data_IF_623327452547
#
_entry.id   IF_623327452547
#
_cell.length_a   1.000
_cell.length_b   1.000
_cell.length_c   1.000
_cell.angle_alpha   90.00
_cell.angle_beta   90.00
_cell.angle_gamma   90.00
#
_symmetry.space_group_name_H-M   'P 1'
#
loop_
_entity.id
_entity.type
_entity.pdbx_description
1 polymer ?
#
# COMPACT_ATOMS: atom_id res chain seq x y z
N UNK A 1 -22.64 26.21 31.42
CA UNK A 1 -21.26 25.91 31.63
C UNK A 1 -20.29 27.44 31.30
N UNK A 2 -19.43 27.86 31.84
CA UNK A 2 -18.77 28.94 31.69
C UNK A 2 -18.42 29.14 30.28
N UNK A 3 -17.95 30.16 29.35
CA UNK A 3 -17.41 30.63 28.42
C UNK A 3 -16.33 29.97 28.26
N UNK A 4 -15.38 29.45 29.50
CA UNK A 4 -13.93 28.68 29.36
C UNK A 4 -14.26 27.03 29.16
N UNK A 5 -15.54 26.95 29.84
CA UNK A 5 -16.25 25.30 29.69
C UNK A 5 -16.50 24.97 28.31
N UNK A 6 -16.73 25.82 27.72
CA UNK A 6 -17.27 26.05 26.10
C UNK A 6 -16.27 25.54 25.22
N UNK A 7 -14.86 26.45 25.40
CA UNK A 7 -13.80 26.34 24.72
C UNK A 7 -13.04 25.17 25.24
N UNK A 8 -12.92 24.76 26.05
CA UNK A 8 -12.18 23.39 26.16
C UNK A 8 -13.35 22.01 25.73
N UNK A 9 -14.40 22.06 25.53
CA UNK A 9 -15.31 21.58 24.95
C UNK A 9 -15.07 21.40 23.29
N UNK A 10 -15.31 22.51 23.09
CA UNK A 10 -15.24 22.53 21.51
C UNK A 10 -13.32 22.00 21.22
N UNK A 11 -12.84 22.20 21.50
CA UNK A 11 -11.20 21.81 21.34
C UNK A 11 -11.20 20.33 21.76
N UNK A 12 -11.49 19.86 23.01
CA UNK A 12 -11.93 18.13 23.40
C UNK A 12 -12.97 17.77 22.33
N UNK A 13 -13.85 18.57 21.51
CA UNK A 13 -14.57 17.71 20.20
C UNK A 13 -14.02 17.68 18.90
N UNK A 14 -13.15 18.48 19.10
CA UNK A 14 -12.54 18.88 17.27
C UNK A 14 -11.63 18.03 17.19
N UNK A 15 -10.62 17.81 18.51
CA UNK A 15 -9.22 16.76 18.52
C UNK A 15 -9.65 15.19 18.63
N UNK A 16 -10.67 15.30 19.23
CA UNK A 16 -11.55 13.56 19.20
C UNK A 16 -11.82 13.16 17.66
N UNK A 17 -12.43 14.23 17.15
CA UNK A 17 -12.77 14.20 15.58
C UNK A 17 -12.00 13.99 14.52
N UNK A 18 -10.84 14.84 14.64
CA UNK A 18 -9.90 15.03 13.94
C UNK A 18 -9.09 13.57 14.27
N UNK A 19 -9.36 12.83 15.62
CA UNK A 19 -8.48 11.72 15.51
C UNK A 19 -9.42 10.33 15.08
N UNK A 20 -10.54 10.69 15.38
CA UNK A 20 -11.32 9.70 14.13
C UNK A 20 -11.41 9.61 12.64
N UNK A 21 -11.15 10.95 12.36
CA UNK A 21 -10.89 11.26 11.09
C UNK A 21 -9.55 10.37 10.35
N UNK A 22 -8.30 10.47 11.65
CA UNK A 22 -7.35 10.13 11.10
C UNK A 22 -6.78 8.09 11.40
N UNK A 23 -7.95 7.65 11.97
CA UNK A 23 -8.27 6.65 11.77
C UNK A 23 -8.80 5.93 10.21
N UNK A 24 -9.36 6.85 9.46
CA UNK A 24 -10.08 5.86 8.22
C UNK A 24 -8.91 6.70 6.80
N UNK A 25 -7.91 6.80 7.39
CA UNK A 25 -7.12 7.27 6.36
C UNK A 25 -6.46 5.35 5.66
N UNK A 26 -5.86 5.71 4.90
CA UNK A 26 -5.90 4.73 4.09
C UNK A 26 -4.05 4.73 3.17
N UNK A 27 -3.17 3.86 3.15
CA UNK A 27 -1.89 3.90 2.59
C UNK A 27 -1.60 4.61 0.76
N UNK A 28 -2.48 5.26 0.92
CA UNK A 28 -2.71 5.88 -0.27
C UNK A 28 -2.04 6.95 -0.73
N UNK A 29 -1.03 7.84 -1.40
CA UNK A 29 -0.57 9.20 -1.82
C UNK A 29 -1.53 9.75 -1.81
N UNK A 30 -1.80 11.11 -1.04
CA UNK A 30 -3.27 11.91 -1.33
C UNK A 30 -3.09 12.23 -2.97
N UNK A 31 -2.44 11.97 -3.95
CA UNK A 31 -2.59 12.47 -5.13
C UNK A 31 -3.58 11.11 -5.43
N UNK A 32 -3.38 10.13 -5.30
CA UNK A 32 -3.75 8.29 -6.06
C UNK A 32 -4.87 8.23 -5.08
N UNK A 33 -5.54 8.85 -4.15
CA UNK A 33 -6.76 8.69 -2.97
C UNK A 33 -8.01 8.40 -4.75
N UNK A 34 -8.27 6.60 -4.10
CA UNK A 34 -9.90 6.78 -4.99
C UNK A 34 -11.06 7.99 -4.49
N UNK A 35 -11.69 8.81 -5.68
CA UNK A 35 -12.56 9.83 -5.60
C UNK A 35 -13.58 9.44 -4.40
N UNK A 36 -13.45 8.20 -4.11
CA UNK A 36 -14.89 7.40 -2.91
C UNK A 36 -14.06 8.36 -1.61
N UNK A 37 -13.17 8.02 -1.82
CA UNK A 37 -12.08 8.23 -0.23
C UNK A 37 -12.19 9.30 -0.39
N UNK A 38 -11.36 10.71 -1.08
CA UNK A 38 -11.47 11.90 -0.90
C UNK A 38 -12.99 12.27 -0.48
N UNK A 39 -13.89 11.83 -0.90
CA UNK A 39 -15.81 12.04 -1.03
C UNK A 39 -16.01 11.73 0.68
N UNK A 40 -15.57 10.70 1.20
CA UNK A 40 -15.91 10.36 2.72
C UNK A 40 -14.93 11.54 3.46
N UNK A 41 -13.64 11.90 3.74
CA UNK A 41 -13.01 13.34 3.96
C UNK A 41 -13.98 14.54 4.10
N UNK A 42 -14.26 14.75 2.60
CA UNK A 42 -14.82 16.03 2.65
C UNK A 42 -16.52 15.77 3.32
N UNK A 43 -16.87 14.72 3.00
CA UNK A 43 -18.37 14.68 3.86
C UNK A 43 -17.81 14.86 5.84
N UNK A 44 -16.83 14.19 6.01
CA UNK A 44 -16.38 13.76 7.11
C UNK A 44 -16.13 15.59 7.79
N UNK A 45 -15.29 16.05 7.11
CA UNK A 45 -14.97 17.67 7.53
C UNK A 45 -16.28 18.68 7.59
N UNK A 46 -17.21 18.40 6.53
CA UNK A 46 -18.49 19.19 6.68
C UNK A 46 -19.32 18.88 7.89
N UNK A 47 -19.13 17.63 8.02
CA UNK A 47 -20.44 17.21 9.04
C UNK A 47 -19.53 17.51 10.62
N UNK A 48 -17.98 17.60 10.48
CA UNK A 48 -17.21 18.15 11.47
C UNK A 48 -17.60 19.74 12.00
N UNK A 49 -17.46 20.56 10.79
CA UNK A 49 -17.53 21.77 10.97
C UNK A 49 -18.73 21.97 11.63
N UNK A 50 -19.77 21.67 10.94
CA UNK A 50 -21.94 21.70 11.24
C UNK A 50 -21.74 20.88 12.38
N UNK A 51 -21.25 20.37 13.28
CA UNK A 51 -21.48 19.93 14.45
C UNK A 51 -20.70 20.76 15.22
N UNK A 52 -19.70 21.62 15.27
CA UNK A 52 -18.68 22.88 15.83
C UNK A 52 -19.99 23.71 16.02
N UNK A 53 -20.34 24.10 14.75
CA UNK A 53 -21.48 25.15 15.00
C UNK A 53 -22.84 25.20 15.78
N UNK A 54 -23.14 24.18 15.80
CA UNK A 54 -24.16 23.61 16.62
C UNK A 54 -24.12 23.87 18.47
N UNK A 55 -22.33 23.91 18.62
CA UNK A 55 -21.91 24.23 19.70
C UNK A 55 -21.31 25.48 20.07
N UNK A 56 -21.65 26.34 20.26
CA UNK A 56 -20.87 27.51 19.58
C UNK A 56 -20.41 28.41 21.15
N UNK A 57 -18.63 28.73 21.22
CA UNK A 57 -18.54 29.43 22.29
C UNK A 57 -19.16 30.55 22.36
N UNK A 58 -20.30 30.88 23.39
CA UNK A 58 -20.54 32.51 23.57
C UNK A 58 -19.73 33.06 24.37
N UNK A 59 -18.72 33.97 23.99
CA UNK A 59 -18.41 34.93 24.70
C UNK A 59 -18.64 36.32 25.58
N UNK A 60 -19.64 36.73 24.93
CA UNK A 60 -20.62 38.30 25.36
C UNK A 60 -22.36 37.77 25.04
N UNK A 61 -23.22 38.31 25.02
CA UNK A 61 -24.98 38.22 24.79
C UNK A 61 -24.65 38.28 23.40
N UNK A 62 -24.96 37.31 22.54
CA UNK A 62 -25.27 37.49 20.77
C UNK A 62 -24.15 37.12 20.16
N UNK A 63 -22.58 37.08 21.10
CA UNK A 63 -21.62 36.78 19.88
C UNK A 63 -21.19 35.51 19.67
N UNK A 64 -22.00 34.44 19.11
CA UNK A 64 -21.01 33.26 18.62
C UNK A 64 -20.48 32.89 18.06
N UNK A 65 -19.08 31.90 18.55
CA UNK A 65 -18.07 31.51 18.24
C UNK A 65 -17.63 30.44 17.96
N UNK A 66 -16.79 29.79 16.77
CA UNK A 66 -16.61 28.01 16.52
C UNK A 66 -15.25 27.67 15.88
N UNK A 67 -15.18 26.87 15.82
CA UNK A 67 -13.91 26.34 15.33
C UNK A 67 -14.22 25.65 14.02
N UNK A 68 -15.16 25.77 13.63
CA UNK A 68 -15.40 25.63 12.44
C UNK A 68 -14.48 25.66 11.08
N UNK A 69 -13.63 26.28 11.06
CA UNK A 69 -12.59 27.00 10.53
C UNK A 69 -11.47 26.15 10.14
N UNK A 70 -11.33 25.19 11.19
CA UNK A 70 -10.19 23.96 11.42
C UNK A 70 -10.58 22.86 10.35
N UNK A 71 -11.49 21.97 10.66
CA UNK A 71 -11.34 21.22 9.40
C UNK A 71 -11.81 21.50 8.02
N UNK A 72 -12.60 22.82 7.82
CA UNK A 72 -12.03 23.67 6.03
C UNK A 72 -10.61 23.76 5.52
N UNK A 73 -10.16 24.04 6.86
CA UNK A 73 -8.54 24.46 6.56
C UNK A 73 -7.93 23.32 6.41
N UNK A 74 -7.71 22.61 7.22
CA UNK A 74 -7.18 20.75 6.99
C UNK A 74 -7.58 20.23 5.61
N UNK A 75 -8.44 20.21 5.60
CA UNK A 75 -9.05 19.56 4.17
C UNK A 75 -8.26 20.41 3.03
N UNK A 76 -8.37 21.68 2.73
CA UNK A 76 -7.91 22.72 2.05
C UNK A 76 -5.95 22.62 1.46
N UNK A 77 -5.74 22.51 2.75
CA UNK A 77 -4.29 21.82 3.03
C UNK A 77 -4.10 20.53 2.20
N UNK A 78 -4.90 19.44 2.43
CA UNK A 78 -4.19 18.23 2.17
C UNK A 78 -4.76 17.88 0.52
N UNK A 79 -5.94 18.39 0.01
CA UNK A 79 -6.30 17.98 -1.41
C UNK A 79 -6.73 19.75 -2.28
N UNK A 80 -6.44 21.05 -1.69
CA UNK A 80 -6.24 22.38 -2.52
C UNK A 80 -7.82 22.96 -1.96
N UNK A 81 -7.66 24.29 -2.60
CA UNK A 81 -8.43 25.22 -2.44
C UNK A 81 -10.39 24.77 -2.90
N UNK A 82 -10.05 23.90 -3.87
CA UNK A 82 -11.55 23.29 -4.35
C UNK A 82 -12.27 23.08 -3.11
N UNK A 83 -11.74 21.78 -2.29
CA UNK A 83 -12.26 21.19 -1.74
C UNK A 83 -12.38 21.78 -0.21
N UNK A 84 -11.56 22.49 0.02
CA UNK A 84 -12.01 23.49 1.15
C UNK A 84 -13.38 23.96 0.70
N UNK A 85 -13.63 24.46 -0.62
CA UNK A 85 -14.47 25.82 -1.05
C UNK A 85 -16.12 24.67 -0.53
N UNK A 86 -15.73 23.24 -1.02
CA UNK A 86 -16.77 22.22 -0.89
C UNK A 86 -17.25 22.43 0.46
N UNK A 87 -16.29 22.16 1.62
CA UNK A 87 -17.05 21.76 2.73
C UNK A 87 -17.27 23.42 3.45
N UNK A 88 -16.88 24.50 3.15
CA UNK A 88 -17.22 25.84 3.29
C UNK A 88 -18.47 26.09 2.78
N UNK A 89 -19.05 25.79 1.86
CA UNK A 89 -20.28 26.15 1.40
C UNK A 89 -21.53 25.81 2.24
N UNK A 90 -21.57 24.43 2.86
CA UNK A 90 -22.60 23.76 3.38
C UNK A 90 -22.39 24.59 5.16
N UNK A 91 -21.59 25.33 5.37
CA UNK A 91 -21.19 25.68 6.67
C UNK A 91 -21.60 27.15 6.49
N UNK A 92 -21.16 27.80 5.43
CA UNK A 92 -21.67 29.02 4.87
C UNK A 92 -22.74 29.40 5.28
N UNK A 93 -23.70 28.63 4.24
CA UNK A 93 -25.23 28.25 4.20
C UNK A 93 -25.97 28.48 5.48
N UNK A 94 -25.29 27.35 6.21
CA UNK A 94 -26.06 26.97 7.73
C UNK A 94 -25.97 28.34 8.30
N UNK A 95 -24.85 29.38 8.28
CA UNK A 95 -24.54 30.22 8.91
C UNK A 95 -25.33 31.48 8.54
N UNK A 96 -25.76 31.53 7.42
CA UNK A 96 -27.05 32.23 7.07
C UNK A 96 -27.98 32.63 6.87
N UNK A 97 -28.31 31.12 7.63
CA UNK A 97 -29.75 30.32 7.94
C UNK A 97 -29.64 30.87 9.40
N UNK A 98 -28.54 30.94 10.24
CA UNK A 98 -28.40 31.52 11.58
C UNK A 98 -28.87 32.97 11.97
N UNK A 99 -28.59 33.73 10.48
CA UNK A 99 -28.79 34.82 10.96
C UNK A 99 -27.69 35.68 11.91
N UNK A 100 -28.54 37.22 12.53
CA UNK A 100 -27.50 37.42 13.14
C UNK A 100 -26.18 38.53 12.97
N UNK A 101 -26.24 39.23 14.12
CA UNK A 101 -24.68 40.74 14.05
C UNK A 101 -24.01 39.84 13.66
N UNK A 102 -23.25 38.87 13.72
CA UNK A 102 -22.37 37.92 13.50
C UNK A 102 -22.06 37.11 12.14
N UNK A 103 -23.01 37.43 11.14
CA UNK A 103 -23.33 36.44 9.75
C UNK A 103 -22.41 36.98 9.24
N UNK A 104 -22.44 38.45 8.87
CA UNK A 104 -21.01 38.73 7.73
C UNK A 104 -20.07 38.74 8.12
N UNK A 105 -19.47 39.64 9.29
CA UNK A 105 -18.12 38.96 9.92
C UNK A 105 -17.74 37.50 9.23
N UNK A 106 -18.52 36.37 9.80
CA UNK A 106 -18.08 34.90 9.67
C UNK A 106 -17.97 35.26 8.20
N UNK A 107 -18.65 35.52 7.28
CA UNK A 107 -18.56 35.28 5.26
C UNK A 107 -17.13 35.79 5.30
N UNK A 108 -17.08 37.21 5.93
CA UNK A 108 -15.46 37.22 5.82
C UNK A 108 -14.61 36.94 5.67
N UNK A 109 -14.49 35.94 7.30
CA UNK A 109 -13.53 35.74 8.08
C UNK A 109 -13.59 34.32 6.72
N UNK A 110 -14.34 33.27 6.68
CA UNK A 110 -14.08 32.33 5.76
C UNK A 110 -13.75 32.78 4.48
N UNK A 111 -14.19 33.57 3.72
CA UNK A 111 -13.34 33.94 2.93
C UNK A 111 -12.49 34.19 2.59
N UNK A 112 -11.66 35.07 3.19
CA UNK A 112 -10.49 35.20 3.67
C UNK A 112 -9.52 33.91 3.61
N UNK A 113 -9.61 32.93 4.51
CA UNK A 113 -9.21 31.79 4.85
C UNK A 113 -8.99 31.10 3.52
N UNK A 114 -10.43 30.77 2.55
CA UNK A 114 -10.28 30.23 1.56
C UNK A 114 -9.27 31.11 0.52
N UNK A 115 -8.88 32.16 0.52
CA UNK A 115 -8.25 33.18 -0.43
C UNK A 115 -6.53 32.84 0.13
N UNK A 116 -6.23 32.74 1.05
CA UNK A 116 -5.09 32.43 2.23
C UNK A 116 -4.73 30.98 1.76
N UNK A 117 -5.64 29.97 1.96
CA UNK A 117 -5.55 29.00 1.00
C UNK A 117 -4.82 28.81 -0.36
N UNK A 118 -5.55 29.55 -1.09
CA UNK A 118 -5.54 29.62 -2.40
C UNK A 118 -4.29 30.40 -2.75
N UNK A 119 -3.70 30.95 -2.21
CA UNK A 119 -2.24 31.62 -2.48
C UNK A 119 -1.21 30.99 -2.21
N UNK A 120 -1.34 29.99 -1.01
CA UNK A 120 -0.41 30.09 -0.26
C UNK A 120 -0.50 27.86 -1.23
N UNK A 121 -1.66 27.69 -1.71
CA UNK A 121 -1.64 26.43 -2.72
C UNK A 121 -0.94 27.43 -4.13
N UNK A 122 -1.37 28.07 -4.51
CA UNK A 122 -0.40 28.76 -5.84
C UNK A 122 0.79 29.02 -5.43
N UNK A 123 1.28 29.72 -4.46
CA UNK A 123 2.56 29.55 -4.33
C UNK A 123 3.27 28.20 -3.84
N UNK A 124 2.85 27.17 -3.67
CA UNK A 124 3.56 25.78 -3.42
C UNK A 124 3.12 25.15 -4.49
N UNK A 125 2.33 24.93 -5.66
CA UNK A 125 2.50 24.95 -6.94
C UNK A 125 3.61 25.53 -7.63
N UNK A 126 3.89 26.53 -7.62
CA UNK A 126 4.90 27.61 -8.52
C UNK A 126 6.51 26.95 -7.89
N UNK A 127 6.47 26.64 -6.32
CA UNK A 127 7.37 26.53 -5.63
C UNK A 127 8.08 25.22 -5.73
N UNK A 128 7.45 24.21 -6.07
CA UNK A 128 7.22 23.01 -6.23
C UNK A 128 7.46 22.95 -5.15
N UNK A 129 7.05 22.88 -3.96
CA UNK A 129 7.10 22.54 -2.54
C UNK A 129 5.54 22.04 -2.12
N UNK A 130 5.96 20.96 -1.27
CA UNK A 130 4.31 20.88 -0.70
C UNK A 130 3.73 21.58 0.13
N UNK A 131 2.85 21.77 0.01
CA UNK A 131 1.74 22.77 1.00
C UNK A 131 2.11 22.47 1.90
N UNK A 132 1.83 21.28 2.70
CA UNK A 132 2.30 21.20 3.94
C UNK A 132 3.54 20.57 4.64
N UNK A 133 4.62 21.30 4.15
CA UNK A 133 5.76 21.41 4.75
C UNK A 133 6.46 22.77 4.71
N UNK A 134 5.03 23.99 5.03
CA UNK A 134 5.17 24.85 5.14
C UNK A 134 4.47 25.29 6.65
N UNK A 135 5.53 25.35 7.65
CA UNK A 135 5.26 25.20 9.01
C UNK A 135 4.29 26.57 9.63
N UNK A 136 5.24 27.21 8.58
CA UNK A 136 4.16 28.80 9.53
C UNK A 136 3.03 29.02 9.06
N UNK A 137 2.25 28.49 8.10
CA UNK A 137 0.99 28.60 7.00
C UNK A 137 0.09 28.21 8.41
N UNK A 138 0.10 27.42 9.52
CA UNK A 138 -1.26 27.64 10.18
C UNK A 138 -1.28 28.90 11.21
N UNK A 139 -0.32 29.75 11.13
CA UNK A 139 0.14 30.90 11.94
C UNK A 139 -0.63 31.98 11.15
N UNK A 140 -1.02 32.03 9.79
CA UNK A 140 -1.61 33.00 8.29
C UNK A 140 -2.64 32.48 8.56
N UNK A 141 -3.72 31.59 8.50
CA UNK A 141 -4.74 31.05 7.99
C UNK A 141 -5.67 31.63 8.64
N UNK A 142 -5.72 31.76 9.98
CA UNK A 142 -6.71 32.26 10.44
C UNK A 142 -6.69 34.00 10.95
N UNK A 143 -5.63 34.81 10.45
CA UNK A 143 -5.23 35.97 10.82
C UNK A 143 -7.09 36.76 9.83
N UNK A 144 -7.51 36.75 8.64
CA UNK A 144 -8.56 36.78 8.35
C UNK A 144 -9.72 37.37 9.54
N UNK A 145 -9.90 36.67 10.30
CA UNK A 145 -10.88 36.91 10.94
C UNK A 145 -11.09 37.71 11.93
N UNK A 146 -9.48 38.42 12.05
CA UNK A 146 -9.65 40.62 12.50
C UNK A 146 -10.32 40.93 11.40
N UNK A 147 -10.35 41.04 10.13
CA UNK A 147 -11.33 41.72 9.31
C UNK A 147 -12.56 41.74 9.73
N UNK A 148 -13.01 40.45 10.22
CA UNK A 148 -14.69 39.76 10.55
C UNK A 148 -15.10 40.75 11.96
N UNK A 149 -13.52 40.28 12.51
CA UNK A 149 -14.14 41.04 14.14
C UNK A 149 -14.42 42.89 14.17
N UNK A 150 -13.30 43.04 13.57
CA UNK A 150 -13.35 44.67 13.24
C UNK A 150 -14.23 45.06 12.24
N UNK A 151 -15.72 44.61 11.69
CA UNK A 151 -16.80 45.14 11.25
C UNK A 151 -17.82 44.88 12.24
N UNK A 152 -18.00 44.66 13.55
CA UNK A 152 -18.79 44.20 14.66
C UNK A 152 -18.86 45.64 15.46
N UNK A 153 -19.86 46.39 15.59
CA UNK A 153 -19.40 47.81 16.74
C UNK A 153 -18.68 48.10 17.77
N UNK A 154 -18.35 46.42 18.26
CA UNK A 154 -17.19 46.53 19.68
C UNK A 154 -16.15 45.56 18.66
N UNK A 155 -16.09 45.81 17.53
CA UNK A 155 -14.84 45.58 16.91
C UNK A 155 -13.32 45.53 17.91
N UNK A 156 -12.92 46.26 18.30
CA UNK A 156 -11.86 46.79 18.39
C UNK A 156 -11.24 46.36 19.68
N UNK A 157 -12.78 45.94 20.83
CA UNK A 157 -12.63 45.75 22.47
C UNK A 157 -12.52 44.04 22.29
N UNK A 158 -13.34 43.49 21.20
CA UNK A 158 -13.87 42.37 21.38
C UNK A 158 -12.24 41.37 20.38
N UNK A 159 -11.67 42.51 19.25
CA UNK A 159 -10.61 42.08 19.17
C UNK A 159 -9.13 41.37 20.05
N UNK A 160 -9.21 42.39 21.40
CA UNK A 160 -8.39 42.48 22.73
C UNK A 160 -8.44 41.22 23.51
N UNK A 161 -10.02 41.17 23.56
CA UNK A 161 -10.85 39.83 24.69
C UNK A 161 -11.02 38.44 24.02
N UNK A 162 -11.01 38.21 22.38
CA UNK A 162 -11.53 36.95 21.88
C UNK A 162 -10.40 36.39 20.86
N UNK A 163 -10.04 37.61 20.36
CA UNK A 163 -9.15 37.17 19.08
C UNK A 163 -8.12 36.37 19.49
N UNK A 164 -6.80 36.50 20.83
CA UNK A 164 -6.24 35.37 21.00
C UNK A 164 -6.30 34.41 21.19
N UNK A 165 -7.14 33.85 22.36
CA UNK A 165 -7.70 32.81 22.64
C UNK A 165 -8.32 31.86 21.04
N UNK A 166 -9.11 32.68 20.44
CA UNK A 166 -9.66 31.82 18.73
C UNK A 166 -8.32 31.77 18.11
N UNK A 167 -7.74 32.17 17.73
CA UNK A 167 -6.82 32.30 17.24
C UNK A 167 -5.90 31.26 17.55
N UNK A 168 -4.84 31.32 18.99
CA UNK A 168 -4.29 30.50 19.53
C UNK A 168 -5.04 28.43 19.61
N UNK A 169 -6.48 28.79 20.26
CA UNK A 169 -7.10 27.56 19.29
C UNK A 169 -7.23 26.98 18.29
N UNK A 170 -7.85 27.75 17.31
CA UNK A 170 -7.77 27.25 15.84
C UNK A 170 -6.27 26.69 15.17
N UNK A 171 -5.39 27.51 15.65
CA UNK A 171 -3.83 27.21 15.03
C UNK A 171 -2.89 25.85 15.79
N UNK A 172 -3.36 26.24 17.22
CA UNK A 172 -2.91 24.70 17.42
C UNK A 172 -3.23 23.81 17.22
N UNK A 173 -5.05 23.48 17.23
CA UNK A 173 -5.35 22.59 16.96
C UNK A 173 -5.37 21.95 15.40
N UNK A 174 -5.01 22.65 14.45
CA UNK A 174 -4.70 22.57 13.16
C UNK A 174 -3.16 21.82 12.95
N UNK A 175 -2.20 22.51 13.85
CA UNK A 175 -0.66 21.71 14.19
C UNK A 175 -1.46 20.53 14.50
N UNK A 176 -1.59 19.95 15.75
CA UNK A 176 -1.90 19.02 16.23
C UNK A 176 -2.64 17.93 15.03
N UNK A 177 -3.58 18.62 14.30
CA UNK A 177 -4.50 17.69 13.10
C UNK A 177 -3.19 17.62 12.41
N UNK A 178 -2.55 18.24 11.44
CA UNK A 178 -1.45 17.80 11.04
C UNK A 178 -0.71 16.88 11.25
N UNK A 179 0.16 17.11 12.77
CA UNK A 179 1.16 16.26 13.29
C UNK A 179 0.19 14.48 13.63
N UNK A 180 -1.05 14.71 13.46
CA UNK A 180 -1.79 13.45 13.73
C UNK A 180 -1.62 12.46 12.61
N UNK A 181 -1.95 13.33 11.56
CA UNK A 181 -2.18 12.86 10.12
C UNK A 181 -0.60 12.52 9.88
N UNK A 182 0.09 12.84 9.79
CA UNK A 182 1.61 13.01 9.26
C UNK A 182 2.41 11.78 9.74
N UNK A 183 2.13 11.96 11.29
CA UNK A 183 2.71 10.55 11.88
C UNK A 183 1.93 9.29 11.66
N UNK A 184 0.43 9.36 11.20
CA UNK A 184 -0.12 8.48 10.90
C UNK A 184 0.66 7.51 9.59
N UNK A 185 0.44 8.76 8.65
CA UNK A 185 1.40 8.41 7.19
C UNK A 185 2.93 8.13 7.14
N UNK A 186 3.36 8.31 8.00
CA UNK A 186 4.38 7.77 8.53
C UNK A 186 4.91 6.74 8.55
N UNK A 187 4.13 6.18 9.47
CA UNK A 187 3.69 4.54 10.12
C UNK A 187 3.29 3.68 9.16
N UNK A 188 2.35 4.13 8.32
CA UNK A 188 1.88 3.48 7.13
C UNK A 188 2.86 3.11 6.17
N UNK A 189 3.85 3.92 5.82
CA UNK A 189 5.19 3.97 4.94
C UNK A 189 6.49 2.96 5.54
N UNK A 190 6.67 3.33 6.87
CA UNK A 190 6.99 2.50 7.23
C UNK A 190 7.06 0.56 7.58
N UNK A 191 5.32 0.55 7.58
CA UNK A 191 4.80 -0.73 7.36
C UNK A 191 5.22 -0.96 6.27
N UNK A 192 4.86 -0.87 5.22
CA UNK A 192 4.95 -0.82 3.70
C UNK A 192 6.57 -1.62 3.14
N UNK A 193 7.61 -0.73 4.20
CA UNK A 193 9.06 -0.49 3.79
C UNK A 193 9.33 -2.09 4.45
N UNK A 194 8.89 -2.37 5.83
CA UNK A 194 8.70 -3.60 6.13
C UNK A 194 8.05 -4.46 5.48
N UNK A 195 7.00 -4.38 5.18
CA UNK A 195 6.95 -5.52 4.35
C UNK A 195 7.57 -5.95 2.78
N UNK A 196 8.05 -4.86 2.27
CA UNK A 196 9.19 -5.14 1.01
C UNK A 196 10.02 -5.57 1.20
N UNK A 197 10.63 -5.64 2.84
CA UNK A 197 11.86 -5.83 2.98
C UNK A 197 11.42 -7.83 3.71
N UNK A 198 10.33 -7.81 3.86
CA UNK A 198 10.35 -9.47 4.06
C UNK A 198 10.57 -10.14 2.83
N UNK A 199 11.41 -11.34 3.16
CA UNK A 199 12.18 -12.56 2.26
C UNK A 199 10.86 -13.45 2.33
N UNK A 200 9.41 -13.54 3.01
CA UNK A 200 8.74 -14.41 3.37
C UNK A 200 7.46 -14.01 2.62
N UNK A 201 6.52 -14.70 1.94
CA UNK A 201 5.50 -14.85 1.73
C UNK A 201 4.35 -15.49 2.90
N UNK A 202 3.24 -14.50 3.21
CA UNK A 202 2.51 -14.09 4.78
C UNK A 202 1.41 -15.16 4.54
N UNK A 203 1.46 -15.30 3.23
CA UNK A 203 -0.03 -16.69 3.15
C UNK A 203 0.37 -18.01 3.19
N UNK A 204 1.64 -18.45 2.93
CA UNK A 204 1.93 -19.49 2.58
C UNK A 204 3.15 -19.78 3.45
N UNK A 205 4.04 -18.63 4.23
CA UNK A 205 4.95 -19.00 5.20
C UNK A 205 6.39 -19.42 4.08
N UNK A 206 6.53 -19.47 2.87
CA UNK A 206 7.52 -19.96 2.05
C UNK A 206 8.14 -18.77 2.12
N UNK A 207 9.59 -18.84 1.44
CA UNK A 207 10.37 -17.99 0.66
C UNK A 207 9.38 -17.03 -0.40
N UNK A 208 9.46 -15.64 -0.70
CA UNK A 208 8.89 -15.00 -2.02
C UNK A 208 10.04 -15.09 -2.67
N UNK A 209 9.66 -14.43 -3.91
CA UNK A 209 10.16 -13.78 -5.17
C UNK A 209 11.68 -13.52 -5.13
N UNK A 210 11.95 -12.33 -3.90
CA UNK A 210 12.99 -11.98 -3.47
C UNK A 210 13.79 -12.72 -2.88
N UNK A 211 13.48 -13.80 -1.39
CA UNK A 211 14.37 -14.70 -0.90
C UNK A 211 14.79 -15.52 -1.85
N UNK A 212 13.72 -15.87 -3.24
CA UNK A 212 14.57 -16.64 -4.71
C UNK A 212 15.90 -15.55 -5.06
N UNK A 213 15.94 -14.38 -5.83
CA UNK A 213 16.53 -13.58 -6.37
C UNK A 213 17.89 -13.67 -5.42
N UNK A 214 17.72 -13.38 -3.84
CA UNK A 214 18.72 -13.39 -2.93
C UNK A 214 19.52 -14.78 -2.64
N UNK A 215 19.09 -15.87 -2.62
CA UNK A 215 19.02 -17.31 -3.14
C UNK A 215 19.91 -17.89 -4.06
N UNK A 216 19.88 -17.16 -5.48
CA UNK A 216 20.10 -17.06 -6.62
C UNK A 216 21.78 -17.98 -7.14
N UNK A 217 22.55 -17.20 -6.20
CA UNK A 217 24.17 -17.09 -6.45
C UNK A 217 24.38 -18.45 -5.62
N UNK A 218 23.80 -19.17 -4.64
CA UNK A 218 23.86 -20.13 -3.78
C UNK A 218 23.59 -21.80 -4.88
N UNK A 219 22.48 -21.39 -5.73
CA UNK A 219 22.15 -22.78 -6.88
C UNK A 219 23.71 -23.00 -7.51
N UNK A 220 24.11 -23.95 -7.40
CA UNK A 220 25.10 -24.47 -8.31
C UNK A 220 24.90 -26.37 -9.26
N UNK A 221 25.52 -26.67 -9.91
CA UNK A 221 24.83 -27.79 -11.04
C UNK A 221 24.95 -28.72 -9.95
N UNK A 222 24.36 -29.85 -10.45
CA UNK A 222 23.50 -31.16 -9.30
C UNK A 222 22.66 -30.71 -8.68
N UNK A 223 21.73 -29.77 -8.27
CA UNK A 223 20.78 -29.16 -7.25
C UNK A 223 19.51 -29.40 -8.82
N UNK A 224 18.47 -29.80 -8.08
CA UNK A 224 17.46 -29.88 -9.08
C UNK A 224 16.22 -28.81 -9.15
N UNK A 225 15.79 -28.20 -9.47
CA UNK A 225 14.61 -27.16 -9.56
C UNK A 225 13.30 -27.70 -10.17
N UNK A 226 12.56 -27.65 -9.30
CA UNK A 226 10.88 -27.91 -9.52
C UNK A 226 10.03 -26.75 -9.70
N UNK A 227 9.24 -26.06 -10.71
CA UNK A 227 8.17 -25.48 -10.50
C UNK A 227 6.88 -26.29 -10.74
N UNK A 228 5.93 -25.88 -9.59
CA UNK A 228 4.84 -26.38 -9.11
C UNK A 228 3.73 -25.15 -9.54
N UNK A 229 2.60 -25.43 -10.21
CA UNK A 229 1.52 -24.74 -10.06
C UNK A 229 0.25 -25.74 -9.82
N UNK A 230 -0.95 -24.82 -9.18
CA UNK A 230 -2.11 -25.57 -8.92
C UNK A 230 -3.45 -25.36 -9.70
N UNK A 231 -3.62 -26.48 -10.24
CA UNK A 231 -4.36 -26.69 -11.21
C UNK A 231 -5.81 -26.64 -11.66
N UNK A 232 -6.04 -25.85 -12.37
CA UNK A 232 -7.31 -24.77 -12.81
C UNK A 232 -7.76 -23.84 -11.58
N UNK A 233 -6.56 -23.57 -10.52
CA UNK A 233 -6.65 -22.25 -10.06
C UNK A 233 -7.40 -21.28 -9.83
N UNK A 234 -7.42 -20.61 -10.87
CA UNK A 234 -8.45 -19.64 -11.69
C UNK A 234 -9.92 -19.84 -11.28
N UNK A 235 -10.37 -21.11 -11.76
CA UNK A 235 -11.78 -21.81 -11.56
C UNK A 235 -12.65 -22.00 -10.20
N UNK A 236 -11.12 -22.35 -9.36
CA UNK A 236 -11.12 -22.23 -7.87
C UNK A 236 -12.17 -20.91 -7.13
N UNK A 237 -10.89 -19.97 -7.61
CA UNK A 237 -11.30 -18.64 -6.89
C UNK A 237 -12.76 -18.19 -7.92
N UNK A 238 -13.06 -18.36 -9.11
CA UNK A 238 -13.89 -18.30 -9.92
C UNK A 238 -15.48 -18.96 -9.17
N UNK A 239 -15.23 -19.67 -8.64
CA UNK A 239 -16.63 -20.63 -8.19
C UNK A 239 -16.57 -20.85 -6.22
N UNK A 240 -15.82 -20.77 -5.85
CA UNK A 240 -15.88 -20.73 -4.20
C UNK A 240 -15.23 -19.14 -3.73
N UNK A 241 -14.72 -18.38 -4.37
CA UNK A 241 -14.44 -17.12 -4.11
C UNK A 241 -12.83 -17.36 -3.50
N UNK A 242 -12.35 -16.04 -3.57
CA UNK A 242 -10.67 -15.57 -3.10
C UNK A 242 -10.21 -16.45 -1.85
N UNK A 243 -10.90 -16.67 -0.81
CA UNK A 243 -11.15 -17.24 0.60
C UNK A 243 -10.40 -18.66 0.50
N UNK A 244 -11.28 -19.45 -0.27
CA UNK A 244 -10.64 -21.18 -0.61
C UNK A 244 -9.62 -21.19 -1.42
N UNK A 245 -9.18 -20.07 -2.29
CA UNK A 245 -8.35 -19.74 -2.99
C UNK A 245 -6.91 -19.79 -2.13
N UNK A 246 -7.41 -19.00 -1.35
CA UNK A 246 -6.13 -18.64 -0.29
C UNK A 246 -5.58 -19.57 0.48
N UNK A 247 -6.77 -20.47 0.79
CA UNK A 247 -6.41 -21.98 1.81
C UNK A 247 -5.53 -23.14 1.21
N UNK A 248 -6.23 -23.20 -0.58
CA UNK A 248 -5.34 -23.64 -1.25
C UNK A 248 -3.98 -23.83 -2.00
N UNK A 249 -3.92 -22.32 -1.68
CA UNK A 249 -2.37 -22.28 -1.60
C UNK A 249 -1.51 -22.01 -0.23
N UNK A 250 -2.00 -21.74 0.84
CA UNK A 250 -1.59 -21.83 2.17
C UNK A 250 -1.51 -23.58 2.21
N UNK A 251 -2.38 -24.39 2.32
CA UNK A 251 -1.91 -25.57 2.47
C UNK A 251 -1.09 -26.24 1.68
N UNK A 252 -0.61 -25.65 0.01
CA UNK A 252 0.47 -26.28 -0.24
C UNK A 252 2.04 -26.05 0.32
N UNK A 253 1.62 -24.69 0.48
CA UNK A 253 2.53 -24.23 1.34
C UNK A 253 3.48 -24.20 2.60
N UNK A 254 2.05 -25.30 3.51
CA UNK A 254 2.01 -25.77 4.52
C UNK A 254 2.95 -27.26 3.90
N UNK A 255 2.28 -28.12 3.16
CA UNK A 255 2.74 -29.42 2.68
C UNK A 255 4.15 -29.38 2.38
N UNK A 256 4.52 -28.46 1.32
CA UNK A 256 5.96 -28.05 1.15
C UNK A 256 7.15 -28.04 2.25
N UNK A 257 6.82 -27.02 3.22
CA UNK A 257 7.49 -26.68 4.58
C UNK A 257 7.47 -28.13 5.61
N UNK A 258 6.48 -29.00 6.06
CA UNK A 258 6.41 -30.13 6.32
C UNK A 258 7.39 -30.90 5.79
N UNK A 259 7.74 -30.59 4.25
CA UNK A 259 8.06 -31.77 3.73
C UNK A 259 9.69 -31.64 2.96
N UNK A 260 10.14 -30.58 3.24
CA UNK A 260 11.97 -29.68 3.22
C UNK A 260 12.46 -29.76 4.55
N UNK A 261 13.23 -30.87 4.43
CA UNK A 261 14.64 -30.76 5.55
C UNK A 261 15.48 -29.50 5.36
N UNK A 262 16.05 -29.55 5.93
CA UNK A 262 17.35 -27.85 6.41
C UNK A 262 17.88 -27.83 5.18
N UNK A 263 18.60 -28.96 4.11
CA UNK A 263 18.74 -28.24 2.75
C UNK A 263 18.30 -27.81 1.38
N UNK A 264 16.79 -28.03 2.00
CA UNK A 264 15.84 -27.72 0.23
C UNK A 264 15.25 -26.60 0.39
N UNK A 265 14.82 -25.30 -0.12
CA UNK A 265 14.41 -23.96 -0.30
C UNK A 265 13.09 -24.54 -1.34
N UNK A 266 12.06 -23.32 -0.51
CA UNK A 266 10.79 -23.52 -1.54
C UNK A 266 10.57 -21.94 -1.28
N UNK A 267 9.69 -21.91 -2.41
CA UNK A 267 9.64 -20.04 -2.93
C UNK A 267 8.16 -20.06 -3.43
N UNK A 268 7.39 -18.98 -3.15
CA UNK A 268 6.16 -18.47 -4.06
C UNK A 268 6.36 -17.51 -4.92
N UNK A 269 6.36 -17.46 -6.26
CA UNK A 269 6.87 -16.65 -7.04
C UNK A 269 5.82 -15.51 -7.47
N UNK A 270 4.74 -15.76 -7.06
CA UNK A 270 3.22 -15.06 -7.22
C UNK A 270 2.18 -15.63 -7.92
N UNK A 271 0.93 -15.10 -7.61
CA UNK A 271 -0.28 -16.06 -7.93
C UNK A 271 -0.58 -17.62 -7.40
N UNK A 272 -0.30 -18.17 -8.04
CA UNK A 272 -0.29 -20.10 -7.82
C UNK A 272 0.91 -21.00 -8.46
N UNK A 273 1.92 -19.94 -8.47
CA UNK A 273 3.59 -20.75 -9.07
C UNK A 273 4.35 -20.64 -7.81
N UNK A 274 5.05 -21.86 -7.74
CA UNK A 274 6.12 -22.14 -6.37
C UNK A 274 7.03 -22.71 -7.33
N UNK A 275 8.35 -22.78 -6.71
CA UNK A 275 10.07 -23.19 -6.94
C UNK A 275 10.17 -23.74 -5.88
N UNK A 276 10.71 -24.89 -6.00
CA UNK A 276 11.43 -25.57 -5.24
C UNK A 276 13.17 -26.30 -5.49
N UNK A 277 13.94 -25.84 -4.68
CA UNK A 277 15.31 -26.06 -4.71
C UNK A 277 15.88 -27.14 -4.02
N UNK A 278 15.81 -28.43 -4.16
CA UNK A 278 16.44 -29.76 -3.68
C UNK A 278 17.75 -29.93 -4.10
N UNK A 279 18.33 -30.17 -3.10
CA UNK A 279 19.70 -29.94 -2.99
C UNK A 279 20.53 -31.87 -2.57
N UNK A 280 21.58 -32.42 -3.15
CA UNK A 280 21.92 -33.25 -2.80
C UNK A 280 21.07 -34.72 -2.87
N UNK A 281 20.69 -34.56 -3.95
CA UNK A 281 19.11 -35.82 -4.67
C UNK A 281 19.82 -36.10 -5.69
N UNK A 282 19.46 -37.33 -5.97
CA UNK A 282 19.74 -38.34 -6.97
C UNK A 282 18.28 -37.92 -8.26
N UNK A 283 18.12 -38.24 -9.01
CA UNK A 283 16.54 -37.93 -10.04
C UNK A 283 16.16 -38.58 -9.50
N UNK A 284 16.20 -39.41 -9.67
CA UNK A 284 15.12 -40.45 -9.10
C UNK A 284 14.52 -40.12 -7.45
N UNK A 285 15.47 -39.99 -6.64
CA UNK A 285 14.79 -39.16 -5.12
C UNK A 285 13.95 -37.74 -5.34
N UNK A 286 14.55 -37.07 -6.13
CA UNK A 286 14.09 -35.66 -6.30
C UNK A 286 12.65 -36.02 -7.28
N UNK A 287 12.55 -37.01 -8.26
CA UNK A 287 11.06 -37.54 -9.05
C UNK A 287 10.14 -37.82 -7.99
N UNK A 288 10.61 -38.39 -7.36
CA UNK A 288 9.54 -39.15 -6.04
C UNK A 288 9.32 -38.09 -5.62
N UNK A 289 10.15 -37.41 -4.54
CA UNK A 289 9.40 -36.27 -3.71
C UNK A 289 8.79 -35.43 -4.36
N UNK A 290 8.78 -35.27 -5.49
CA UNK A 290 7.42 -34.14 -6.28
C UNK A 290 6.16 -35.04 -6.28
N UNK A 291 6.41 -36.33 -6.59
CA UNK A 291 5.04 -37.16 -6.78
C UNK A 291 4.35 -37.32 -5.13
N UNK A 292 5.57 -37.22 -4.46
CA UNK A 292 4.81 -37.61 -3.17
C UNK A 292 4.37 -36.06 -2.17
N UNK A 293 4.84 -34.83 -2.90
CA UNK A 293 4.48 -34.24 -2.58
C UNK A 293 3.22 -33.27 -3.46
N UNK A 294 2.49 -33.91 -5.40
CA UNK A 294 1.41 -33.73 -5.12
C UNK A 294 0.24 -34.48 -4.93
N UNK A 295 0.61 -35.96 -4.23
CA UNK A 295 0.14 -36.82 -3.63
C UNK A 295 -0.44 -36.01 -2.22
N UNK A 296 0.34 -35.42 -1.22
CA UNK A 296 0.36 -34.80 0.26
C UNK A 296 -0.90 -33.43 -0.04
N UNK A 297 -0.49 -33.29 -1.19
CA UNK A 297 -1.23 -31.43 -1.43
C UNK A 297 -2.76 -32.11 -1.61
N UNK A 298 -3.19 -32.77 -2.60
CA UNK A 298 -3.98 -33.31 -2.90
C UNK A 298 -5.06 -33.78 -2.26
N UNK A 299 -4.72 -34.78 -1.06
CA UNK A 299 -5.12 -35.21 0.02
C UNK A 299 -5.32 -34.21 1.15
N UNK A 300 -4.42 -33.80 1.36
CA UNK A 300 -5.02 -32.41 2.83
C UNK A 300 -5.84 -31.56 1.84
N UNK A 301 -5.85 -31.08 0.73
CA UNK A 301 -7.01 -30.61 0.46
C UNK A 301 -8.08 -30.98 0.46
N UNK A 302 -8.46 -32.28 -0.15
CA UNK A 302 -9.32 -32.99 -0.02
C UNK A 302 -9.87 -33.05 1.04
N UNK A 303 -9.08 -33.36 2.30
CA UNK A 303 -9.78 -33.46 3.70
C UNK A 303 -9.65 -32.04 4.37
N UNK A 304 -9.43 -30.72 3.54
CA UNK A 304 -10.09 -29.99 4.55
C UNK A 304 -11.61 -28.86 3.55
N UNK A 305 -11.54 -29.62 2.43
CA UNK A 305 -12.58 -29.16 1.65
C UNK A 305 -13.46 -30.05 0.79
N UNK A 306 -14.12 -31.07 1.98
CA UNK A 306 -14.75 -32.32 1.30
C UNK A 306 -15.93 -31.96 0.60
N UNK A 307 -16.20 -30.69 0.21
CA UNK A 307 -17.53 -30.01 -0.48
C UNK A 307 -16.84 -29.66 -1.72
N UNK A 308 -15.54 -29.80 -2.25
CA UNK A 308 -15.34 -29.68 -3.64
C UNK A 308 -15.58 -30.90 -4.56
N UNK A 309 -16.05 -30.42 -5.51
CA UNK A 309 -16.96 -31.31 -6.86
C UNK A 309 -15.81 -32.22 -7.23
N UNK A 310 -14.64 -31.89 -7.60
CA UNK A 310 -13.35 -32.31 -8.25
C UNK A 310 -12.36 -31.81 -7.13
N UNK A 311 -10.59 -33.38 -7.34
CA UNK A 311 -9.62 -33.04 -6.59
C UNK A 311 -9.06 -32.03 -6.96
N UNK A 312 -8.28 -31.22 -5.91
CA UNK A 312 -7.35 -29.94 -6.47
C UNK A 312 -6.37 -30.63 -6.79
N UNK A 313 -5.44 -30.32 -7.57
CA UNK A 313 -4.16 -31.02 -8.15
C UNK A 313 -3.02 -30.17 -8.37
N UNK A 314 -1.63 -30.32 -8.62
CA UNK A 314 -0.73 -29.84 -8.97
C UNK A 314 -0.04 -30.23 -9.94
N UNK A 315 0.52 -29.33 -10.82
CA UNK A 315 1.43 -30.01 -11.81
C UNK A 315 2.56 -29.23 -11.64
N UNK A 316 3.72 -30.24 -11.90
CA UNK A 316 5.25 -29.99 -12.06
C UNK A 316 6.11 -30.09 -12.80
N UNK A 317 7.06 -29.50 -13.42
CA UNK A 317 8.11 -29.39 -13.79
C UNK A 317 9.55 -29.37 -12.97
N UNK A 318 10.19 -31.09 -13.21
CA UNK A 318 11.47 -30.92 -12.62
C UNK A 318 12.74 -31.46 -13.36
N UNK A 319 13.93 -30.12 -13.31
CA UNK A 319 15.38 -30.34 -14.42
C UNK A 319 16.26 -30.66 -13.09
N UNK A 320 17.35 -31.19 -13.72
CA UNK A 320 18.47 -31.04 -12.56
C UNK A 320 19.78 -30.09 -13.69
N UNK A 321 20.08 -28.91 -12.49
CA UNK A 321 21.12 -28.28 -13.49
C UNK A 321 22.29 -28.84 -13.66
N UNK A 322 22.48 -28.74 -14.82
CA UNK A 322 24.19 -29.04 -15.25
C UNK A 322 24.95 -27.82 -14.49
N UNK A 323 26.42 -28.89 -14.62
CA UNK A 323 27.27 -28.22 -13.67
C UNK A 323 27.56 -27.01 -15.29
N UNK A 324 28.02 -25.77 -14.51
CA UNK A 324 28.02 -24.55 -15.06
C UNK A 324 27.13 -23.40 -15.29
N UNK A 325 25.57 -24.32 -15.50
CA UNK A 325 24.01 -23.47 -15.96
C UNK A 325 24.02 -22.85 -14.87
N UNK A 326 23.19 -21.80 -15.21
CA UNK A 326 22.09 -20.21 -14.88
C UNK A 326 20.98 -20.68 -13.92
N UNK A 327 21.27 -20.54 -12.62
CA UNK A 327 19.55 -21.20 -11.88
C UNK A 327 18.52 -20.91 -13.03
N UNK A 328 18.67 -19.45 -14.05
CA UNK A 328 16.99 -19.06 -14.42
C UNK A 328 17.10 -19.57 -15.69
N UNK A 329 18.43 -20.06 -16.32
CA UNK A 329 18.28 -21.57 -17.33
C UNK A 329 17.34 -22.49 -17.14
N UNK A 330 18.04 -23.02 -16.02
CA UNK A 330 17.12 -24.40 -15.05
C UNK A 330 15.88 -24.33 -14.88
N UNK A 331 15.58 -23.00 -14.26
CA UNK A 331 14.52 -22.19 -14.05
C UNK A 331 13.31 -22.20 -15.45
N UNK A 332 13.45 -22.17 -16.50
CA UNK A 332 12.83 -21.74 -17.83
C UNK A 332 12.97 -23.17 -18.48
N UNK A 333 13.77 -23.90 -17.84
CA UNK A 333 13.20 -25.18 -18.56
C UNK A 333 12.38 -26.38 -17.59
N UNK A 334 12.75 -26.10 -16.62
CA UNK A 334 11.30 -26.52 -15.63
C UNK A 334 10.06 -26.07 -15.67
N UNK A 335 10.07 -24.81 -16.09
CA UNK A 335 8.80 -23.76 -16.73
C UNK A 335 8.08 -24.55 -17.73
N UNK A 336 9.27 -24.91 -18.85
CA UNK A 336 8.64 -25.62 -20.09
C UNK A 336 8.02 -27.03 -20.06
N UNK A 337 8.78 -27.95 -18.61
CA UNK A 337 8.38 -28.92 -18.37
C UNK A 337 6.89 -29.40 -17.44
N UNK A 338 7.09 -28.21 -17.12
CA UNK A 338 5.52 -27.76 -16.51
C UNK A 338 4.49 -27.60 -17.28
N UNK A 339 4.58 -26.73 -18.50
CA UNK A 339 3.94 -26.49 -19.06
C UNK A 339 3.23 -27.86 -20.03
N UNK A 340 4.75 -28.49 -20.05
CA UNK A 340 4.21 -29.84 -20.93
C UNK A 340 3.76 -30.66 -19.72
N UNK A 341 3.61 -31.11 -18.72
CA UNK A 341 2.66 -31.62 -17.61
C UNK A 341 1.39 -31.17 -17.95
N UNK A 342 0.92 -29.68 -17.66
CA UNK A 342 -0.40 -28.74 -18.00
C UNK A 342 -0.88 -29.55 -19.11
N UNK A 343 -0.48 -29.80 -20.42
CA UNK A 343 -1.00 -29.96 -21.88
C UNK A 343 -1.01 -31.47 -21.85
N UNK A 344 -0.22 -32.27 -21.08
CA UNK A 344 -0.51 -33.52 -21.30
C UNK A 344 -1.63 -34.13 -20.21
N UNK A 345 -2.55 -33.52 -19.84
CA UNK A 345 -3.57 -33.69 -18.78
C UNK A 345 -3.08 -33.25 -17.68
N UNK A 346 -2.67 -32.84 -16.82
CA UNK A 346 -2.20 -32.09 -15.96
C UNK A 346 -2.20 -33.42 -14.36
N UNK A 347 -1.84 -33.15 -13.08
CA UNK A 347 -1.74 -34.14 -12.35
C UNK A 347 -0.99 -34.71 -12.19
N UNK A 348 0.55 -34.20 -12.66
CA UNK A 348 1.99 -35.04 -12.68
C UNK A 348 3.37 -34.40 -12.99
N UNK A 349 4.06 -34.81 -12.35
CA UNK A 349 5.48 -34.28 -12.57
C UNK A 349 6.35 -34.77 -14.04
N UNK A 350 6.50 -33.94 -14.96
CA UNK A 350 7.28 -34.29 -16.21
C UNK A 350 9.04 -33.51 -15.96
N UNK A 351 9.84 -34.43 -16.15
CA UNK A 351 11.45 -34.61 -15.85
C UNK A 351 11.95 -34.75 -17.08
N UNK A 352 13.16 -34.12 -17.54
CA UNK A 352 13.73 -33.99 -18.61
C UNK A 352 14.63 -35.23 -18.87
N UNK A 353 14.50 -35.84 -19.47
CA UNK A 353 16.34 -37.08 -19.58
C UNK A 353 17.31 -36.40 -19.32
N UNK A 354 17.96 -36.72 -18.70
CA UNK A 354 19.68 -35.84 -18.66
C UNK A 354 20.42 -37.00 -20.11
N UNK A 355 20.67 -35.35 -21.09
CA UNK A 355 21.26 -35.39 -22.35
C UNK A 355 22.89 -36.33 -21.60
N UNK A 356 22.97 -37.12 -22.37
CA UNK A 356 24.63 -38.02 -22.02
C UNK A 356 25.61 -36.83 -22.84
N UNK A 357 25.09 -36.43 -23.44
CA UNK A 357 26.38 -35.93 -24.99
C UNK A 357 27.37 -34.34 -24.51
N UNK A 358 27.55 -34.14 -23.42
CA UNK A 358 28.71 -33.14 -23.13
C UNK A 358 29.78 -33.81 -23.42
N UNK A 359 30.29 -35.65 -23.23
CA UNK A 359 30.82 -35.84 -23.61
C UNK A 359 32.41 -35.56 -24.71
N UNK A 360 31.32 -35.76 -25.68
CA UNK A 360 31.99 -36.06 -27.22
C UNK A 360 32.33 -34.80 -27.75
N UNK A 361 32.13 -33.72 -27.63
CA UNK A 361 33.01 -31.74 -28.08
C UNK A 361 34.34 -31.69 -27.20
N UNK A 362 35.14 -32.78 -27.33
CA UNK A 362 36.60 -32.37 -27.09
C UNK A 362 37.62 -33.39 -27.97
N UNK A 363 37.87 -32.95 -29.15
CA UNK A 363 38.56 -33.58 -29.83
C UNK A 363 38.63 -33.27 -31.46
N UNK A 364 38.36 -31.72 -31.60
CA UNK A 364 39.27 -31.14 -32.85
C UNK A 364 39.92 -29.91 -32.58
N UNK A 365 41.51 -30.34 -32.55
CA UNK A 365 42.26 -29.53 -32.78
C UNK A 365 42.30 -28.70 -33.93
N UNK A 366 42.33 -27.73 -34.46
CA UNK A 366 42.91 -27.61 -35.42
C UNK A 366 44.15 -27.57 -36.24
N UNK A 367 44.37 -28.40 -37.17
CA UNK A 367 45.92 -29.07 -37.90
C UNK A 367 46.42 -27.33 -37.87
N UNK A 368 47.92 -27.58 -37.70
CA UNK A 368 48.83 -26.43 -38.31
C UNK A 368 48.57 -26.62 -39.52
N UNK A 369 48.27 -25.79 -40.26
CA UNK A 369 48.66 -25.51 -41.60
C UNK A 369 49.78 -24.08 -41.84
N UNK A 370 50.89 -24.48 -41.38
CA UNK A 370 52.25 -23.78 -42.09
C UNK A 370 52.53 -23.70 -43.54
N UNK A 371 52.54 -22.30 -44.25
CA UNK A 371 53.27 -22.23 -45.35
C UNK A 371 51.77 -21.42 -46.26
N UNK A 372 52.08 -19.90 -46.13
CA UNK A 372 51.86 -19.24 -47.39
C UNK A 372 52.58 -18.11 -47.11
N UNK A 373 54.05 -17.83 -47.39
CA UNK A 373 54.94 -16.92 -48.10
C UNK A 373 54.44 -15.58 -48.28
N UNK A 374 54.59 -14.17 -47.82
CA UNK A 374 55.45 -13.43 -48.13
C UNK A 374 55.24 -13.51 -49.68
N UNK A 375 55.36 -11.59 -50.29
CA UNK A 375 55.37 -10.70 -51.31
C UNK A 375 53.79 -10.70 -51.11
N UNK A 376 53.81 -9.44 -51.23
CA UNK A 376 54.12 -7.95 -51.55
C UNK A 376 53.51 -6.47 -51.32
N UNK A 377 54.85 -5.57 -50.93
CA UNK A 377 54.56 -3.99 -51.60
C UNK A 377 53.39 -3.46 -51.39
N UNK A 378 52.79 -2.52 -50.90
CA UNK A 378 52.91 -1.13 -50.59
C UNK A 378 52.28 -0.20 -49.53
#
# INVERSE_FOLDING_TARGET
>A
MGTFDNIIFQLALLTSLTFGWSLLLKNSRTADQPAQHQMLELGMATLIALVLMRYPIELQEGFLLDLRMVPIALLGLRYGPAQALLAAVPSALYRMYLGGVGMLPAMVSLGGLLLVLTVAWAWSVRSHQSIQSIKWLPWVLFLPVVAGILMLPEGPTLLWKVFPVFYLGCSLTLCLAMMVLDSRQMQLRANEVVAQDSLTDPLTGLLNRRGLEHDTVQFYGGNHVLTLDVDRFKSINDRFGHQVGDDVLGTLGTVLRESLGLQHRAYRMGGEEFVVVLRNKTDRQAYRWAEDIRAAFTERVEMMHKHLPEPVTVSAGLVRMAAGEGFHVALSRADELLYQAKSQGRNRTCQSETRKEAATARLVLPSEDENLLRHDLN
#
